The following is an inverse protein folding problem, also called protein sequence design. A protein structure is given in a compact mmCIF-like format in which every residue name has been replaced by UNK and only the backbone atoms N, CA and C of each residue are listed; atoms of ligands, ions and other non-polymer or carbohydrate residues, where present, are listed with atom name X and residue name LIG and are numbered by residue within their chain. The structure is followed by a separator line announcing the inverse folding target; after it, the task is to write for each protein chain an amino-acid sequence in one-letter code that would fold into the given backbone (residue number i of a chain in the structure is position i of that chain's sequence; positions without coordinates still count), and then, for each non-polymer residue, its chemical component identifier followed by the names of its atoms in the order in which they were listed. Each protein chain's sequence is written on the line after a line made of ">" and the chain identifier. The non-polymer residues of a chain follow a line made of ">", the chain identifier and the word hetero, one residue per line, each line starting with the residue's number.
data_IF_946605928091
#
_entry.id   IF_946605928091
#
_cell.length_a   1.000
_cell.length_b   1.000
_cell.length_c   1.000
_cell.angle_alpha   90.00
_cell.angle_beta   90.00
_cell.angle_gamma   90.00
#
_symmetry.space_group_name_H-M   'P 1'
#
loop_
_entity.id
_entity.type
_entity.pdbx_description
1 polymer ?
#
# COMPACT_ATOMS: atom_id res chain seq x y z
N UNK A 1 0.37 11.02 -2.68
CA UNK A 1 -0.89 10.61 -1.74
C UNK A 1 -0.35 10.10 -0.68
N UNK A 2 -1.45 9.79 0.29
CA UNK A 2 -1.88 9.55 1.71
C UNK A 2 -1.86 8.32 1.58
N UNK A 3 -1.41 7.95 2.24
CA UNK A 3 -2.10 6.20 2.42
C UNK A 3 -1.65 5.54 3.86
N UNK A 4 -2.19 4.49 3.99
CA UNK A 4 -2.34 3.65 5.46
C UNK A 4 -1.02 2.15 5.76
N UNK A 5 -0.46 2.03 4.23
CA UNK A 5 0.31 0.66 3.93
C UNK A 5 1.51 0.33 4.86
N UNK A 6 2.03 0.96 5.73
CA UNK A 6 3.21 0.98 6.94
C UNK A 6 2.06 0.86 7.67
N UNK A 7 1.12 1.53 8.10
CA UNK A 7 0.54 1.22 9.76
C UNK A 7 -0.46 -0.46 9.33
N UNK A 8 -0.90 -0.53 8.58
CA UNK A 8 -1.60 -2.27 8.38
C UNK A 8 -0.70 -2.87 8.06
N UNK A 9 0.56 -2.65 7.32
CA UNK A 9 1.88 -3.55 7.62
C UNK A 9 2.39 -4.06 8.94
N UNK A 10 2.84 -2.92 9.50
CA UNK A 10 2.77 -3.49 10.83
C UNK A 10 1.91 -3.89 12.33
N UNK A 11 0.49 -3.52 12.04
CA UNK A 11 -0.51 -4.42 12.34
C UNK A 11 -0.65 -5.94 12.35
N UNK A 12 -0.19 -6.12 11.29
CA UNK A 12 -0.27 -7.78 10.93
C UNK A 12 1.39 -8.08 11.03
N UNK A 13 1.75 -7.64 11.74
CA UNK A 13 3.66 -7.94 12.23
C UNK A 13 4.44 -8.35 11.06
N UNK A 14 4.74 -7.64 9.91
CA UNK A 14 4.79 -8.54 9.02
C UNK A 14 6.28 -7.10 8.29
N UNK A 15 7.45 -7.34 7.89
CA UNK A 15 8.08 -6.37 7.63
C UNK A 15 8.24 -6.28 5.99
N UNK A 16 8.89 -5.29 5.46
CA UNK A 16 8.35 -4.37 4.12
C UNK A 16 8.96 -5.35 3.07
N UNK A 17 9.81 -6.19 3.38
CA UNK A 17 10.42 -7.31 2.40
C UNK A 17 9.40 -8.66 2.03
N UNK A 18 8.81 -9.05 3.79
CA UNK A 18 7.59 -9.83 3.75
C UNK A 18 6.47 -10.05 2.58
N UNK A 19 5.98 -8.16 3.02
CA UNK A 19 4.98 -7.82 2.14
C UNK A 19 5.49 -8.00 0.64
N UNK A 20 6.62 -7.44 0.21
CA UNK A 20 7.43 -7.32 -0.98
C UNK A 20 7.24 -8.29 -1.70
N UNK A 21 7.51 -9.40 -1.16
CA UNK A 21 7.51 -11.09 -1.30
C UNK A 21 6.20 -11.64 -1.82
N UNK A 22 5.00 -11.16 -0.86
CA UNK A 22 3.63 -11.27 -1.14
C UNK A 22 2.96 -10.82 -2.30
N UNK A 23 3.29 -9.25 -2.61
CA UNK A 23 2.94 -8.66 -3.70
C UNK A 23 3.46 -9.19 -4.56
N UNK A 24 4.24 -10.06 -4.87
CA UNK A 24 5.47 -10.15 -5.88
C UNK A 24 6.12 -8.97 -6.62
N UNK A 25 6.89 -7.48 -5.23
CA UNK A 25 7.06 -6.96 -6.15
C UNK A 25 8.83 -6.59 -5.25
N UNK A 26 9.65 -5.33 -5.51
CA UNK A 26 10.42 -5.26 -5.00
C UNK A 26 10.06 -4.28 -3.23
N UNK A 27 10.81 -5.20 -2.51
CA UNK A 27 11.01 -3.64 -1.24
C UNK A 27 11.26 -2.83 -1.27
N UNK A 28 11.61 -2.18 -2.12
CA UNK A 28 12.10 -0.61 -2.96
C UNK A 28 10.26 -0.50 -2.95
N UNK A 29 9.62 -0.90 -4.14
CA UNK A 29 8.19 -0.45 -4.06
C UNK A 29 7.40 -0.37 -3.05
N UNK A 30 7.43 -1.73 -2.41
CA UNK A 30 6.89 -1.09 -0.85
C UNK A 30 7.32 0.36 -0.35
N UNK A 31 8.74 0.33 0.26
CA UNK A 31 9.45 1.50 0.90
C UNK A 31 8.74 2.99 0.21
N UNK A 32 8.68 2.90 -1.50
CA UNK A 32 8.21 4.19 -1.96
C UNK A 32 6.93 4.64 -2.00
N UNK A 33 6.27 3.27 -2.19
CA UNK A 33 4.67 3.43 -1.42
C UNK A 33 4.45 4.04 -0.05
N UNK A 34 4.80 3.40 0.89
CA UNK A 34 4.77 3.71 2.49
C UNK A 34 5.19 5.11 2.54
N UNK A 35 5.94 5.57 1.88
CA UNK A 35 6.59 7.51 1.77
C UNK A 35 5.56 7.98 1.02
N UNK A 36 4.88 7.44 0.25
CA UNK A 36 3.93 8.53 -0.49
C UNK A 36 4.56 8.87 -2.42
N UNK A 37 6.20 8.54 -2.39
CA UNK A 37 6.75 8.77 -3.72
C UNK A 37 6.15 8.11 -5.12
N UNK A 38 5.30 6.89 -4.79
CA UNK A 38 4.92 5.99 -5.91
C UNK A 38 3.38 5.79 -5.95
N UNK A 39 2.85 5.65 -6.82
CA UNK A 39 1.13 5.47 -6.90
C UNK A 39 1.39 4.27 -7.70
N UNK A 40 0.41 3.75 -6.82
CA UNK A 40 0.78 2.04 -7.53
C UNK A 40 -0.29 2.04 -8.63
N UNK A 41 0.55 0.86 -9.41
CA UNK A 41 -0.82 0.59 -10.89
C UNK A 41 -2.26 0.10 -10.14
N UNK A 42 -3.71 0.34 -10.68
CA UNK A 42 -4.35 -0.76 -10.30
C UNK A 42 -4.36 -2.08 -9.50
N UNK A 43 -3.54 -2.56 -10.60
CA UNK A 43 -3.67 -4.27 -10.32
C UNK A 43 -3.01 -4.33 -8.67
N UNK A 44 -1.52 -3.61 -8.94
CA UNK A 44 -0.86 -3.66 -7.34
C UNK A 44 -2.08 -2.81 -5.92
N UNK A 45 -2.57 -1.53 -6.58
CA UNK A 45 -3.71 -1.49 -5.34
C UNK A 45 -4.49 -2.44 -5.11
N UNK A 46 -5.60 -3.42 -6.15
CA UNK A 46 -5.93 -4.41 -5.90
C UNK A 46 -5.29 -5.33 -5.42
N UNK A 47 -3.90 -5.66 -5.57
CA UNK A 47 -3.59 -7.02 -4.49
C UNK A 47 -3.19 -6.88 -3.20
N UNK A 48 -3.16 -5.66 -3.06
CA UNK A 48 -2.89 -4.59 -1.81
C UNK A 48 -4.04 -4.71 -0.73
N UNK A 49 -5.04 -4.39 -1.45
CA UNK A 49 -6.33 -4.44 -0.77
C UNK A 49 -6.95 -5.64 -0.44
N UNK A 50 -6.92 -6.84 -1.12
CA UNK A 50 -6.97 -8.36 -0.94
C UNK A 50 -6.45 -8.39 -0.01
N UNK A 51 -5.02 -8.51 -0.57
CA UNK A 51 -3.81 -8.49 0.90
C UNK A 51 -4.64 -8.72 2.47
N UNK A 52 -5.27 -7.06 2.84
CA UNK A 52 -5.25 -6.73 3.79
C UNK A 52 -6.65 -6.80 4.27
N UNK A 53 -7.86 -7.24 3.22
CA UNK A 53 -8.95 -7.55 3.24
C UNK A 53 -9.79 -6.25 3.93
N UNK A 54 -9.10 -5.21 2.97
CA UNK A 54 -9.87 -3.84 3.06
C UNK A 54 -10.45 -3.15 1.57
N UNK A 55 -11.27 -1.94 0.99
CA UNK A 55 -11.16 -1.31 -0.14
C UNK A 55 -9.95 -0.92 -0.29
N UNK A 56 -9.64 -0.33 -1.86
CA UNK A 56 -8.33 0.91 -1.84
C UNK A 56 -8.54 1.80 -1.27
N UNK A 57 -9.98 2.48 -0.93
CA UNK A 57 -9.77 3.63 -0.51
C UNK A 57 -9.57 3.23 1.50
N UNK A 58 -9.60 2.64 1.43
CA UNK A 58 -9.24 2.53 3.11
C UNK A 58 -7.74 2.29 3.62
N UNK A 59 -7.15 2.42 2.59
CA UNK A 59 -5.25 1.97 2.52
C UNK A 59 -5.04 2.89 1.66
N UNK A 60 -5.61 3.80 0.11
CA UNK A 60 -4.72 4.74 -0.67
C UNK A 60 -6.26 6.07 0.01
N UNK A 61 -5.10 7.57 0.79
CA UNK A 61 -6.36 7.99 0.56
C UNK A 61 -5.75 9.44 -0.37
N UNK A 62 -7.00 9.40 -1.67
CA UNK A 62 -6.81 10.75 -2.40
C UNK A 62 -7.76 11.79 -2.08
N UNK A 63 -6.63 12.76 -1.76
CA UNK A 63 -7.01 14.37 -1.20
C UNK A 63 -7.37 14.70 -2.84
N UNK A 64 -8.76 14.92 -3.20
CA UNK A 64 -8.92 15.41 -3.97
C UNK A 64 -8.95 16.67 -3.45
N UNK A 65 -9.04 18.12 -4.43
CA UNK A 65 -8.70 19.51 -3.92
C UNK A 65 -10.54 19.06 -4.08
N UNK A 66 -10.83 19.37 -2.89
CA UNK A 66 -12.55 19.41 -2.36
C UNK A 66 -12.49 21.20 -2.97
N UNK A 67 -13.21 21.44 -4.33
CA UNK A 67 -13.24 22.76 -4.47
C UNK A 67 -13.63 23.72 -3.58
#
# INVERSE_FOLDING_TARGET
>A
MQNRLEELRKKRGINQEELAAVLEVSRQTISSLENGRYNPSILLAFKIARFFDLSIEDIFIYEEDIP
#
